data_IF_405452743674
#
_entry.id   IF_405452743674
#
_cell.length_a   1.000
_cell.length_b   1.000
_cell.length_c   1.000
_cell.angle_alpha   90.00
_cell.angle_beta   90.00
_cell.angle_gamma   90.00
#
_symmetry.space_group_name_H-M   'P 1'
#
loop_
_entity.id
_entity.type
_entity.pdbx_description
1 polymer ?
#
# COMPACT_ATOMS: atom_id res chain seq x y z
N UNK A 1 -14.62 -24.23 -18.72
CA UNK A 1 -13.58 -23.67 -17.32
C UNK A 1 -12.62 -22.74 -17.82
N UNK A 2 -11.92 -23.10 -18.90
CA UNK A 2 -10.23 -21.66 -19.11
C UNK A 2 -11.17 -20.11 -19.08
N UNK A 3 -12.15 -20.27 -20.03
CA UNK A 3 -13.06 -18.74 -20.08
C UNK A 3 -13.47 -18.07 -18.59
N UNK A 4 -13.97 -18.81 -17.70
CA UNK A 4 -14.43 -18.42 -15.92
C UNK A 4 -13.41 -18.40 -15.10
N UNK A 5 -11.94 -19.41 -15.68
CA UNK A 5 -10.93 -18.96 -14.98
C UNK A 5 -9.81 -17.78 -15.34
N UNK A 6 -10.31 -17.35 -16.17
CA UNK A 6 -9.38 -16.29 -17.19
C UNK A 6 -10.24 -14.71 -16.89
N UNK A 7 -11.39 -14.94 -16.53
CA UNK A 7 -12.24 -13.76 -16.04
C UNK A 7 -12.23 -13.35 -14.65
N UNK A 8 -12.02 -14.64 -13.93
CA UNK A 8 -11.43 -14.18 -12.28
C UNK A 8 -10.51 -14.13 -12.29
N UNK A 9 -9.40 -14.18 -12.97
CA UNK A 9 -7.63 -13.62 -12.92
C UNK A 9 -7.77 -12.26 -13.17
N UNK A 10 -8.55 -11.67 -14.52
CA UNK A 10 -8.65 -10.57 -15.08
C UNK A 10 -9.52 -10.04 -13.98
N UNK A 11 -10.93 -10.23 -13.50
CA UNK A 11 -11.27 -9.38 -11.82
C UNK A 11 -10.31 -9.28 -10.51
N UNK A 12 -9.71 -10.40 -10.21
CA UNK A 12 -8.74 -10.06 -9.41
C UNK A 12 -8.00 -9.10 -9.44
N UNK A 13 -7.59 -9.08 -10.63
CA UNK A 13 -6.26 -8.01 -10.87
C UNK A 13 -6.81 -6.60 -11.18
N UNK A 14 -8.15 -6.46 -11.96
CA UNK A 14 -8.65 -5.01 -12.00
C UNK A 14 -8.80 -4.25 -10.77
N UNK A 15 -9.37 -5.53 -9.75
CA UNK A 15 -10.04 -4.61 -8.69
C UNK A 15 -9.00 -4.62 -7.58
N UNK A 16 -7.93 -5.51 -7.69
CA UNK A 16 -6.81 -5.05 -6.83
C UNK A 16 -6.02 -3.69 -7.12
N UNK A 17 -5.96 -3.31 -8.57
CA UNK A 17 -5.15 -2.17 -8.98
C UNK A 17 -6.31 -0.83 -8.57
N UNK A 18 -7.85 -1.38 -8.59
CA UNK A 18 -8.37 0.32 -8.15
C UNK A 18 -8.24 0.08 -6.69
N UNK A 19 -7.81 -0.95 -5.70
CA UNK A 19 -7.95 -0.94 -4.48
C UNK A 19 -6.26 -0.63 -4.21
N UNK A 20 -5.60 -0.64 -4.55
CA UNK A 20 -4.28 -0.08 -4.76
C UNK A 20 -4.24 1.23 -4.85
N UNK A 21 -4.62 1.85 -6.03
CA UNK A 21 -4.90 3.22 -6.96
C UNK A 21 -5.87 3.99 -5.34
N UNK A 22 -6.64 3.75 -5.15
CA UNK A 22 -8.12 4.05 -3.82
C UNK A 22 -7.47 4.59 -2.76
N UNK A 23 -6.46 3.29 -2.15
CA UNK A 23 -6.63 3.30 -0.32
C UNK A 23 -5.34 2.84 -0.30
N UNK A 24 -3.93 2.34 -0.95
CA UNK A 24 -3.59 1.91 -0.51
C UNK A 24 -2.02 3.19 -0.42
N UNK A 25 -2.07 3.81 -1.03
CA UNK A 25 -1.02 4.78 -0.88
C UNK A 25 -1.15 5.99 -0.63
N UNK A 26 -2.39 6.37 0.30
CA UNK A 26 -2.94 7.98 0.33
C UNK A 26 -2.52 8.74 1.21
N UNK A 27 -1.30 7.75 1.89
CA UNK A 27 -0.53 9.19 3.42
C UNK A 27 0.42 9.77 2.70
N UNK A 28 0.99 9.21 1.26
CA UNK A 28 2.00 9.73 0.20
C UNK A 28 1.01 11.17 -0.41
N UNK A 29 -0.13 11.44 -0.15
CA UNK A 29 -0.58 12.77 -0.79
C UNK A 29 -0.74 13.77 0.28
N UNK A 30 0.19 13.45 1.55
CA UNK A 30 0.05 13.97 2.76
C UNK A 30 0.28 15.56 2.49
N UNK A 31 0.82 16.13 1.59
CA UNK A 31 0.68 17.76 1.98
C UNK A 31 -0.66 18.74 1.36
N UNK A 32 -1.46 17.61 0.36
CA UNK A 32 -2.57 18.40 -0.07
C UNK A 32 -3.48 18.12 1.37
N UNK A 33 -3.34 16.86 2.26
CA UNK A 33 -4.40 16.79 3.62
C UNK A 33 -3.98 18.00 4.39
N UNK A 34 -2.47 18.30 4.68
CA UNK A 34 -2.42 19.51 5.23
C UNK A 34 -2.81 20.93 4.75
N UNK A 35 -3.47 21.24 3.97
CA UNK A 35 -3.65 21.98 3.41
C UNK A 35 -5.33 22.13 4.15
N UNK A 36 -6.28 21.17 4.12
CA UNK A 36 -7.37 20.85 4.56
C UNK A 36 -7.26 21.10 5.94
N UNK A 37 -5.77 20.60 6.62
CA UNK A 37 -5.69 20.26 8.03
C UNK A 37 -6.26 21.75 8.59
N UNK A 38 -5.16 22.88 7.80
CA UNK A 38 -4.73 23.90 8.17
C UNK A 38 -6.11 24.90 8.22
N UNK A 39 -7.19 24.34 7.30
CA UNK A 39 -8.19 25.07 7.09
C UNK A 39 -9.03 24.75 8.30
N UNK A 40 -9.19 23.93 8.68
CA UNK A 40 -10.07 23.17 9.59
C UNK A 40 -9.43 23.76 11.26
N UNK A 41 -8.33 24.87 11.27
CA UNK A 41 -7.86 24.88 12.73
C UNK A 41 -6.48 24.08 13.14
N UNK A 42 -6.31 22.96 12.91
CA UNK A 42 -5.42 21.58 13.29
C UNK A 42 -4.26 22.48 13.80
N UNK A 43 -3.91 21.95 15.34
CA UNK A 43 -2.49 23.07 15.50
C UNK A 43 -2.02 24.07 15.35
N UNK A 44 -3.47 25.21 15.19
CA UNK A 44 -3.38 26.56 15.08
C UNK A 44 -3.24 27.09 16.37
N UNK A 45 -2.77 26.76 17.46
CA UNK A 45 -2.64 27.01 19.17
C UNK A 45 -1.17 27.22 18.53
N UNK A 46 -0.45 26.48 18.25
CA UNK A 46 1.33 26.10 17.86
C UNK A 46 1.57 27.65 17.30
N UNK A 47 0.77 28.39 16.48
CA UNK A 47 0.91 30.08 15.59
C UNK A 47 1.46 31.13 16.72
N UNK A 48 2.49 31.69 16.65
CA UNK A 48 2.62 32.65 17.49
C UNK A 48 2.48 34.16 16.67
N UNK A 49 2.13 35.57 17.14
CA UNK A 49 2.14 36.66 16.85
C UNK A 49 3.73 36.94 16.61
N UNK A 50 4.55 37.43 15.68
CA UNK A 50 6.02 37.50 15.93
C UNK A 50 6.23 38.70 15.20
N UNK A 51 6.68 39.75 15.92
CA UNK A 51 7.30 40.86 14.90
C UNK A 51 8.20 41.20 14.42
N UNK A 52 7.41 41.39 12.75
CA UNK A 52 8.41 40.83 11.68
C UNK A 52 9.68 42.62 11.35
N UNK A 53 10.03 42.24 10.42
CA UNK A 53 11.54 43.01 10.50
C UNK A 53 11.20 44.86 10.18
N UNK A 54 9.73 44.67 9.67
CA UNK A 54 9.08 46.41 9.93
C UNK A 54 8.53 46.69 10.83
N UNK A 55 8.59 45.96 11.89
CA UNK A 55 7.80 46.27 13.14
C UNK A 55 6.38 46.18 12.96
N UNK A 56 5.86 45.11 11.70
CA UNK A 56 4.20 44.78 11.77
C UNK A 56 4.48 43.05 12.79
N UNK A 57 3.23 43.04 12.87
CA UNK A 57 2.77 41.38 13.64
C UNK A 57 2.85 40.50 12.08
N UNK A 58 3.20 40.16 12.39
CA UNK A 58 3.42 38.62 11.31
C UNK A 58 2.92 37.51 12.51
N UNK A 59 1.62 36.66 11.79
CA UNK A 59 1.50 35.13 12.51
C UNK A 59 2.61 34.25 12.15
N UNK A 60 3.37 33.77 12.69
CA UNK A 60 4.40 32.89 12.28
C UNK A 60 3.68 31.49 13.30
N UNK A 61 3.65 30.83 11.81
CA UNK A 61 2.95 29.44 11.90
C UNK A 61 4.42 28.15 11.78
N UNK A 62 5.48 28.37 11.83
CA UNK A 62 6.54 27.45 11.86
C UNK A 62 6.03 26.25 12.95
N UNK A 63 6.17 26.78 13.82
CA UNK A 63 5.88 25.78 14.70
C UNK A 63 4.32 24.17 14.75
N UNK A 64 3.28 24.84 13.75
CA UNK A 64 2.35 24.32 13.43
C UNK A 64 2.84 23.06 12.83
N UNK A 65 3.00 23.87 11.15
CA UNK A 65 4.41 23.01 10.10
C UNK A 65 4.90 22.00 10.92
N UNK A 66 6.04 22.07 11.87
CA UNK A 66 6.63 20.88 12.71
C UNK A 66 6.06 20.41 13.20
N UNK A 67 4.61 20.36 13.72
CA UNK A 67 3.70 19.51 14.51
C UNK A 67 3.18 18.51 12.77
N UNK A 68 3.04 19.27 11.74
CA UNK A 68 2.02 18.27 10.85
C UNK A 68 3.79 17.44 10.15
N UNK A 69 4.78 17.79 10.05
CA UNK A 69 5.84 17.26 9.75
C UNK A 69 6.29 16.01 10.62
N UNK A 70 5.96 16.11 11.92
CA UNK A 70 6.55 14.93 12.90
C UNK A 70 4.72 14.00 12.79
N UNK A 71 3.80 14.53 12.12
CA UNK A 71 2.39 13.33 12.16
C UNK A 71 3.12 12.44 10.90
N UNK A 72 3.53 13.32 10.15
CA UNK A 72 3.52 12.47 8.69
C UNK A 72 5.36 11.55 8.72
N UNK A 73 6.07 12.12 9.59
CA UNK A 73 7.68 11.06 9.80
C UNK A 73 6.96 9.83 10.24
N UNK A 74 6.17 10.33 11.75
CA UNK A 74 6.09 8.99 12.69
C UNK A 74 5.10 7.87 11.98
N UNK A 75 3.98 8.35 10.92
CA UNK A 75 3.09 7.62 9.88
C UNK A 75 4.50 6.60 9.38
N UNK A 76 5.12 7.77 8.45
CA UNK A 76 6.16 7.28 7.71
C UNK A 76 7.02 6.26 8.40
N UNK A 77 7.52 6.54 9.57
CA UNK A 77 8.39 5.55 11.05
C UNK A 77 7.79 4.13 10.35
N UNK A 78 6.45 4.19 10.56
CA UNK A 78 5.69 3.01 11.71
C UNK A 78 5.40 1.93 10.22
N UNK A 79 5.10 2.79 8.97
CA UNK A 79 4.93 1.90 7.87
C UNK A 79 6.06 0.98 7.67
N UNK A 80 7.39 1.71 7.28
CA UNK A 80 8.53 0.90 7.05
C UNK A 80 9.29 0.27 8.28
N UNK A 81 8.73 0.11 9.66
CA UNK A 81 8.75 -0.48 11.01
C UNK A 81 8.47 -2.00 10.72
N UNK A 82 7.28 -1.68 10.50
CA UNK A 82 6.04 -2.60 10.36
C UNK A 82 5.99 -3.75 9.50
N UNK A 83 7.09 -3.40 8.06
CA UNK A 83 6.84 -3.74 7.25
C UNK A 83 7.79 -5.72 7.36
N UNK A 84 8.22 -5.23 8.08
CA UNK A 84 9.24 -6.78 8.35
C UNK A 84 7.90 -7.77 9.85
N UNK A 85 7.51 -7.28 10.55
CA UNK A 85 6.79 -7.86 11.27
C UNK A 85 5.63 -8.00 10.05
N UNK A 86 4.81 -7.11 9.54
CA UNK A 86 3.51 -7.52 8.71
C UNK A 86 3.88 -8.88 7.53
N UNK A 87 5.26 -8.33 6.82
CA UNK A 87 5.92 -9.93 6.22
C UNK A 87 6.10 -11.18 6.83
N UNK A 88 5.91 -11.15 8.15
CA UNK A 88 6.30 -12.69 8.77
C UNK A 88 4.88 -12.83 9.26
N UNK A 89 4.22 -11.91 9.59
CA UNK A 89 2.59 -12.30 9.60
C UNK A 89 1.78 -12.81 8.30
N UNK A 90 2.20 -12.31 7.33
CA UNK A 90 2.17 -12.55 5.58
C UNK A 90 2.36 -14.22 5.78
N UNK A 91 3.37 -14.18 5.75
CA UNK A 91 4.34 -15.36 5.35
C UNK A 91 3.60 -16.65 6.29
N UNK A 92 3.50 -16.56 7.51
CA UNK A 92 2.82 -17.17 8.67
C UNK A 92 1.30 -17.78 8.37
N UNK A 93 0.95 -16.38 8.46
CA UNK A 93 -0.68 -17.02 8.49
C UNK A 93 -1.81 -16.68 7.07
N UNK A 94 -0.97 -15.90 5.79
CA UNK A 94 -1.37 -16.28 4.92
C UNK A 94 -1.96 -14.82 4.56
N UNK A 95 -2.88 -14.98 3.25
CA UNK A 95 -3.58 -13.71 2.59
C UNK A 95 -4.73 -13.54 3.44
N UNK A 96 -5.76 -13.87 3.29
CA UNK A 96 -7.30 -13.65 4.19
C UNK A 96 -6.40 -12.85 5.83
N UNK A 97 -5.95 -13.13 6.76
CA UNK A 97 -5.48 -13.08 8.11
C UNK A 97 -4.88 -11.70 7.71
N UNK A 98 -3.90 -11.65 7.04
CA UNK A 98 -3.07 -10.44 6.79
C UNK A 98 -4.07 -9.15 6.07
N UNK A 99 -5.10 -9.52 5.34
CA UNK A 99 -6.00 -8.55 5.02
C UNK A 99 -6.98 -8.42 5.82
N UNK A 100 -7.47 -9.37 6.82
CA UNK A 100 -8.27 -8.66 7.12
C UNK A 100 -7.94 -7.71 8.88
N UNK A 101 -6.47 -8.23 9.31
CA UNK A 101 -6.03 -7.35 9.93
C UNK A 101 -5.54 -5.50 9.47
N UNK A 102 -5.15 -5.88 8.10
CA UNK A 102 -4.65 -4.52 7.57
C UNK A 102 -6.29 -3.68 6.80
N UNK A 103 -7.63 -4.28 6.83
CA UNK A 103 -8.47 -3.80 6.79
C UNK A 103 -9.23 -3.23 8.04
N UNK A 104 -8.53 -3.91 9.38
CA UNK A 104 -9.31 -3.23 10.28
C UNK A 104 -7.80 -2.23 10.80
N UNK A 105 -6.66 -2.14 10.46
CA UNK A 105 -6.08 -0.61 11.09
C UNK A 105 -6.53 -0.20 9.86
N UNK A 106 -6.53 0.18 8.72
CA UNK A 106 -6.61 0.84 7.77
C UNK A 106 -8.36 1.65 8.37
N UNK A 107 -9.41 0.94 8.63
CA UNK A 107 -11.22 1.05 9.09
C UNK A 107 -10.60 2.14 10.48
N UNK A 108 -9.78 1.61 11.26
CA UNK A 108 -9.42 2.55 12.39
C UNK A 108 -8.99 3.33 12.17
N UNK A 109 -7.72 4.11 11.42
CA UNK A 109 -6.88 5.06 11.03
C UNK A 109 -7.86 6.23 10.59
N UNK A 110 -9.09 5.56 9.26
CA UNK A 110 -10.05 6.37 8.78
C UNK A 110 -10.55 6.99 9.75
N UNK A 111 -11.30 6.18 10.52
CA UNK A 111 -12.01 6.25 11.98
C UNK A 111 -11.70 7.85 12.89
N UNK A 112 -10.53 7.14 13.09
CA UNK A 112 -9.48 8.49 13.99
C UNK A 112 -9.82 9.48 13.25
N UNK A 113 -8.94 9.59 12.10
CA UNK A 113 -9.32 10.85 11.16
C UNK A 113 -10.51 11.68 11.00
N UNK A 114 -11.75 10.72 10.51
CA UNK A 114 -13.25 11.27 10.72
C UNK A 114 -13.36 11.96 11.76
N UNK A 115 -13.94 11.58 13.52
CA UNK A 115 -13.36 11.86 14.43
C UNK A 115 -12.56 12.95 14.78
N UNK A 116 -11.59 12.91 14.46
CA UNK A 116 -10.66 14.02 14.99
C UNK A 116 -11.22 15.08 14.92
N UNK A 117 -10.60 16.73 15.84
CA UNK A 117 -11.03 17.50 15.29
C UNK A 117 -9.96 18.72 15.55
N UNK A 118 -9.92 19.95 15.43
CA UNK A 118 -8.75 20.96 15.97
C UNK A 118 -8.23 20.72 17.43
N UNK A 119 -9.44 20.32 18.47
CA UNK A 119 -9.42 20.10 19.80
C UNK A 119 -8.54 18.62 19.95
N UNK A 120 -8.60 17.77 19.65
CA UNK A 120 -8.46 16.12 19.25
C UNK A 120 -7.27 15.96 17.91
N UNK A 121 -6.31 17.22 17.68
CA UNK A 121 -5.76 17.31 16.88
C UNK A 121 -4.52 16.06 16.96
N UNK A 122 -3.89 15.87 18.03
CA UNK A 122 -3.11 14.43 18.50
C UNK A 122 -3.40 13.37 17.68
N UNK A 123 -5.03 12.83 17.85
CA UNK A 123 -5.57 11.73 17.07
C UNK A 123 -5.13 11.66 15.60
N UNK A 124 -4.20 12.60 15.11
CA UNK A 124 -4.13 12.27 13.80
C UNK A 124 -2.30 11.58 13.97
N UNK A 125 -1.94 11.57 15.08
CA UNK A 125 -0.91 10.75 15.07
C UNK A 125 -1.07 9.03 14.67
N UNK A 126 -1.91 8.63 15.64
CA UNK A 126 -1.90 7.34 15.52
C UNK A 126 -3.14 6.92 14.37
N UNK A 127 -3.96 7.81 14.11
CA UNK A 127 -4.78 7.76 12.51
C UNK A 127 -4.04 7.49 11.64
N UNK A 128 -3.27 8.34 11.22
CA UNK A 128 -1.74 8.38 10.23
C UNK A 128 -1.06 7.35 10.17
N UNK A 129 -0.62 6.84 11.22
CA UNK A 129 -0.03 5.44 11.48
C UNK A 129 -0.37 4.16 10.87
N UNK A 130 -1.82 4.41 11.78
CA UNK A 130 -2.38 2.99 11.06
C UNK A 130 -3.33 3.05 9.59
N UNK A 131 -3.10 4.03 8.74
CA UNK A 131 -4.03 4.21 7.72
C UNK A 131 -2.80 4.15 6.95
N UNK A 132 -1.25 4.50 7.22
CA UNK A 132 -0.06 3.73 6.05
C UNK A 132 0.47 2.04 6.35
N UNK A 133 0.09 1.54 7.45
CA UNK A 133 0.49 0.33 7.71
C UNK A 133 -0.99 -0.77 6.85
N UNK A 134 -1.66 0.05 7.38
CA UNK A 134 -2.98 -0.63 6.64
C UNK A 134 -2.79 -1.13 5.12
N UNK A 135 -2.45 0.39 4.72
CA UNK A 135 -2.55 1.25 3.39
C UNK A 135 -0.97 -0.31 2.55
N UNK A 136 -0.42 -0.27 2.94
CA UNK A 136 1.09 -1.24 2.73
C UNK A 136 0.44 -2.26 2.50
N UNK A 137 -0.46 -2.89 3.66
CA UNK A 137 -0.85 -4.58 3.26
C UNK A 137 -1.84 -4.88 2.38
N UNK A 138 -2.62 -3.42 1.79
CA UNK A 138 -3.31 -4.22 0.57
C UNK A 138 -2.31 -4.07 -0.51
N UNK A 139 -0.89 -3.22 -0.75
CA UNK A 139 0.06 -3.67 -1.95
C UNK A 139 0.44 -4.97 -1.52
N UNK A 140 1.30 -5.08 -1.09
CA UNK A 140 2.12 -6.48 0.26
C UNK A 140 0.97 -7.50 -0.71
N UNK A 141 -0.84 -7.65 0.07
CA UNK A 141 -1.20 -9.01 -0.39
C UNK A 141 -1.55 -8.82 -1.88
N UNK A 142 -1.78 -7.60 -2.87
CA UNK A 142 -1.85 -7.79 -4.30
C UNK A 142 -0.89 -8.14 -4.73
N UNK A 143 0.24 -7.77 -4.60
CA UNK A 143 1.67 -8.01 -5.31
C UNK A 143 2.07 -10.03 -5.59
N UNK A 144 1.17 -10.51 -5.04
CA UNK A 144 1.03 -12.06 -5.46
C UNK A 144 0.50 -11.98 -6.35
N UNK A 145 -0.86 -11.15 -6.96
CA UNK A 145 -1.69 -11.49 -8.22
C UNK A 145 -0.62 -11.59 -9.60
N UNK A 146 0.59 -11.41 -9.46
CA UNK A 146 1.65 -10.99 -10.22
C UNK A 146 1.73 -12.76 -10.77
N UNK A 147 1.45 -13.22 -9.83
CA UNK A 147 2.40 -14.86 -10.26
C UNK A 147 1.17 -16.08 -11.06
N UNK A 148 -0.43 -14.81 -11.11
CA UNK A 148 -0.93 -15.13 -11.93
C UNK A 148 -0.87 -15.16 -13.24
N UNK A 149 -0.01 -14.17 -13.96
CA UNK A 149 0.39 -13.94 -14.83
C UNK A 149 1.39 -14.70 -15.46
N UNK A 150 2.22 -15.01 -14.97
CA UNK A 150 3.44 -15.96 -15.51
C UNK A 150 4.16 -15.03 -16.06
N UNK A 151 4.38 -15.11 -17.30
CA UNK A 151 5.34 -14.24 -18.16
C UNK A 151 5.48 -12.79 -18.09
N UNK A 152 4.19 -12.45 -17.56
CA UNK A 152 4.07 -10.90 -17.50
C UNK A 152 4.09 -10.35 -15.87
N UNK A 153 4.15 -11.28 -14.89
CA UNK A 153 4.73 -11.53 -13.79
C UNK A 153 5.00 -9.78 -13.33
N UNK A 154 6.26 -9.82 -13.91
CA UNK A 154 6.86 -8.39 -13.14
C UNK A 154 6.13 -7.08 -13.69
N UNK A 155 5.38 -6.99 -15.11
CA UNK A 155 4.64 -6.08 -15.38
C UNK A 155 3.79 -5.81 -14.50
N UNK A 156 2.88 -7.02 -14.09
CA UNK A 156 1.80 -6.80 -12.91
C UNK A 156 2.20 -6.01 -11.51
N UNK A 157 3.24 -6.46 -11.10
CA UNK A 157 4.20 -6.20 -9.66
C UNK A 157 4.27 -4.61 -9.89
N UNK A 158 4.97 -4.71 -11.50
CA UNK A 158 5.37 -2.81 -11.08
C UNK A 158 3.90 -2.00 -11.04
N UNK A 159 2.93 -2.19 -11.95
CA UNK A 159 1.26 -1.79 -11.93
C UNK A 159 0.90 -1.85 -10.81
N UNK A 160 0.82 -2.60 -9.51
CA UNK A 160 0.35 -2.57 -8.52
C UNK A 160 1.20 -1.35 -7.81
N UNK A 161 2.74 -1.57 -7.93
CA UNK A 161 3.48 -0.23 -7.12
C UNK A 161 3.13 1.13 -7.75
N UNK A 162 3.21 1.40 -9.45
CA UNK A 162 2.55 2.56 -9.79
C UNK A 162 1.18 2.88 -9.00
N UNK A 163 0.35 1.94 -9.23
CA UNK A 163 -1.23 2.54 -8.61
C UNK A 163 -1.17 2.44 -7.44
N UNK A 164 -0.47 1.93 -6.47
CA UNK A 164 0.21 2.44 -5.08
C UNK A 164 0.84 3.94 -4.82
N UNK A 165 1.78 4.13 -5.92
CA UNK A 165 2.12 5.76 -6.27
C UNK A 165 1.33 6.77 -6.33
N UNK A 166 0.28 6.47 -7.43
CA UNK A 166 -0.86 7.28 -7.78
C UNK A 166 -2.13 7.43 -6.86
N UNK A 167 -1.81 6.90 -5.63
CA UNK A 167 -3.09 6.81 -4.56
C UNK A 167 -3.27 7.78 -3.64
N UNK A 168 -1.34 8.34 -3.96
CA UNK A 168 -1.77 10.05 -3.18
C UNK A 168 -2.46 11.19 -3.50
N UNK A 169 -2.92 10.84 -4.74
CA UNK A 169 -4.28 11.68 -5.40
C UNK A 169 -5.58 11.72 -4.53
N UNK A 170 -5.79 10.63 -3.66
CA UNK A 170 -6.96 10.16 -2.67
C UNK A 170 -6.99 11.50 -2.24
N UNK A 171 -5.95 12.02 -1.38
CA UNK A 171 -5.62 13.14 -0.42
C UNK A 171 -5.98 14.32 -1.39
N UNK A 172 -5.54 14.70 -2.85
CA UNK A 172 -5.85 15.86 -3.40
C UNK A 172 -7.53 15.65 -3.84
N UNK A 173 -8.32 14.17 -4.30
CA UNK A 173 -9.47 14.69 -4.67
C UNK A 173 -9.84 14.73 -2.89
N UNK A 174 -9.82 14.66 -1.95
CA UNK A 174 -10.43 15.46 -0.73
C UNK A 174 -10.22 16.44 -0.12
N UNK A 175 -8.96 17.10 -0.67
CA UNK A 175 -8.95 18.75 -0.59
C UNK A 175 -9.79 18.89 -1.45
N UNK A 176 -9.92 19.17 -2.48
CA UNK A 176 -10.75 19.54 -3.53
C UNK A 176 -12.55 19.38 -2.99
N UNK A 177 -12.30 18.49 -2.69
CA UNK A 177 -14.15 18.49 -2.23
C UNK A 177 -14.53 19.05 -0.76
N UNK A 178 -12.98 19.07 0.08
CA UNK A 178 -13.25 19.93 1.25
C UNK A 178 -13.63 21.44 0.25
N UNK A 179 -12.63 21.84 -0.69
CA UNK A 179 -12.73 23.64 -1.01
C UNK A 179 -14.38 23.38 -2.22
N UNK A 180 -15.40 22.50 -2.06
CA UNK A 180 -16.12 22.14 -2.65
C UNK A 180 -17.49 21.96 -1.60
N UNK A 181 -17.07 22.38 -0.18
CA UNK A 181 -17.86 22.14 0.89
C UNK A 181 -18.22 21.02 1.32
N UNK A 182 -17.99 20.22 1.56
CA UNK A 182 -17.75 18.44 1.93
C UNK A 182 -16.96 18.84 2.83
N UNK A 183 -17.39 18.24 3.95
CA UNK A 183 -16.46 18.35 5.62
C UNK A 183 -15.57 16.73 5.57
N UNK A 184 -14.78 17.74 5.96
CA UNK A 184 -13.53 15.98 6.20
C UNK A 184 -14.02 14.82 7.16
N UNK A 185 -14.81 15.38 7.63
CA UNK A 185 -15.49 14.27 8.37
C UNK A 185 -16.16 13.02 7.12
N UNK A 186 -16.63 13.81 6.78
CA UNK A 186 -17.81 13.04 5.99
C UNK A 186 -16.87 12.67 4.49
N UNK A 187 -16.19 12.95 4.17
CA UNK A 187 -15.35 12.18 3.34
C UNK A 187 -14.35 10.77 3.96
N UNK A 188 -13.89 10.59 4.89
CA UNK A 188 -13.19 9.62 5.86
C UNK A 188 -14.18 8.81 6.53
N UNK A 189 -15.30 9.06 6.40
CA UNK A 189 -16.56 8.20 7.14
C UNK A 189 -17.18 7.20 5.78
N UNK A 190 -17.08 8.38 3.87
CA UNK A 190 -16.84 7.59 2.94
C UNK A 190 -15.89 6.16 2.98
N UNK A 191 -14.86 6.93 3.61
CA UNK A 191 -13.52 5.64 2.96
C UNK A 191 -13.88 4.89 4.20
N UNK A 192 -14.06 4.74 5.08
CA UNK A 192 -14.30 3.83 6.31
C UNK A 192 -15.69 2.77 6.08
N UNK A 193 -16.64 3.24 5.04
CA UNK A 193 -17.73 2.65 4.63
C UNK A 193 -17.03 1.26 3.70
N UNK A 194 -15.99 1.88 3.00
CA UNK A 194 -15.09 1.27 1.29
C UNK A 194 -14.35 -0.28 2.35
N UNK A 195 -14.62 -0.32 3.36
CA UNK A 195 -13.63 -1.35 3.94
C UNK A 195 -14.72 -2.39 4.04
N UNK A 196 -16.23 -2.08 3.48
CA UNK A 196 -16.65 -3.34 3.33
C UNK A 196 -16.32 -3.86 1.90
N UNK A 197 -15.99 -3.52 0.62
CA UNK A 197 -15.38 -3.47 -0.47
C UNK A 197 -14.41 -4.69 0.00
N UNK A 198 -13.58 -3.99 0.45
CA UNK A 198 -12.23 -4.75 0.86
C UNK A 198 -12.23 -6.05 1.11
N UNK A 199 -13.17 -6.12 2.60
CA UNK A 199 -13.87 -7.23 3.11
C UNK A 199 -14.30 -8.42 1.92
N UNK A 200 -15.57 -7.67 1.05
CA UNK A 200 -15.82 -8.60 0.42
C UNK A 200 -14.73 -9.04 -0.79
N UNK A 201 -13.73 -8.06 -1.36
CA UNK A 201 -12.91 -8.12 -2.24
C UNK A 201 -11.74 -9.59 -1.49
N UNK A 202 -11.52 -9.67 -0.21
CA UNK A 202 -10.48 -10.80 0.30
C UNK A 202 -11.49 -11.87 0.25
N UNK A 203 -12.61 -11.88 0.38
CA UNK A 203 -12.96 -13.38 0.69
C UNK A 203 -13.46 -13.80 -0.64
N UNK A 204 -14.06 -13.05 -1.71
CA UNK A 204 -14.64 -13.74 -2.96
C UNK A 204 -13.48 -13.93 -4.56
N UNK A 205 -12.41 -13.12 -3.93
CA UNK A 205 -11.62 -12.84 -4.90
C UNK A 205 -10.11 -12.75 -4.99
N UNK A 206 -9.39 -13.11 -3.89
CA UNK A 206 -8.26 -13.96 -3.03
C UNK A 206 -8.04 -15.33 -2.58
N UNK A 207 -7.22 -15.77 -2.80
CA UNK A 207 -6.96 -17.01 -1.88
C UNK A 207 -6.86 -16.84 -0.42
N UNK A 208 -7.36 -18.10 0.26
CA UNK A 208 -7.18 -17.96 1.57
C UNK A 208 -5.48 -18.22 2.10
N UNK A 209 -4.74 -18.75 1.30
CA UNK A 209 -3.07 -18.66 1.95
C UNK A 209 -2.31 -17.94 0.96
N UNK A 210 -2.20 -18.29 -0.28
CA UNK A 210 -1.00 -17.78 -1.32
C UNK A 210 -0.70 -17.87 -2.22
N UNK A 211 -1.02 -17.54 -3.60
CA UNK A 211 -0.73 -17.58 -4.71
C UNK A 211 0.99 -18.16 -4.93
N UNK A 212 0.85 -19.59 -5.44
CA UNK A 212 2.08 -20.49 -5.92
C UNK A 212 3.15 -19.79 -7.07
N UNK A 213 4.36 -19.69 -6.53
CA UNK A 213 5.22 -19.56 -8.09
C UNK A 213 6.14 -20.97 -7.87
N UNK A 214 6.72 -21.28 -9.44
CA UNK A 214 5.38 -21.57 -10.02
C UNK A 214 3.83 -22.38 -10.34
N UNK A 215 2.81 -21.69 -10.82
CA UNK A 215 1.75 -22.18 -10.95
C UNK A 215 1.60 -23.58 -11.29
N UNK A 216 0.79 -24.59 -10.29
CA UNK A 216 0.30 -26.08 -10.82
C UNK A 216 -0.74 -26.06 -11.68
N UNK A 217 -1.06 -27.24 -12.55
CA UNK A 217 -1.92 -27.21 -13.66
C UNK A 217 -2.80 -27.19 -12.97
N UNK A 218 -4.09 -26.58 -13.35
CA UNK A 218 -5.45 -25.84 -13.36
C UNK A 218 -5.77 -25.38 -12.08
N UNK A 219 -4.56 -24.74 -11.44
CA UNK A 219 -5.13 -23.88 -10.27
C UNK A 219 -6.35 -22.59 -10.30
N UNK A 220 -7.09 -23.26 -8.89
CA UNK A 220 -8.09 -22.19 -8.37
C UNK A 220 -7.74 -21.71 -7.59
N UNK A 221 -8.73 -20.42 -7.17
CA UNK A 221 -8.39 -19.78 -5.82
C UNK A 221 -10.27 -19.12 -5.69
N UNK A 222 -10.36 -18.92 -4.20
CA UNK A 222 -11.69 -18.32 -3.70
C UNK A 222 -12.99 -19.21 -3.54
N UNK A 223 -13.77 -18.72 -3.08
CA UNK A 223 -15.44 -19.00 -2.79
C UNK A 223 -15.59 -20.10 -3.96
N UNK A 224 -15.60 -21.71 -3.78
CA UNK A 224 -16.63 -22.45 -4.86
C UNK A 224 -17.87 -22.61 -4.22
N UNK A 225 -18.97 -21.63 -4.67
CA UNK A 225 -20.42 -22.24 -4.74
C UNK A 225 -20.90 -22.98 -5.55
N UNK A 226 -20.77 -24.46 -5.11
CA UNK A 226 -21.00 -25.00 -6.24
C UNK A 226 -20.35 -26.70 -5.73
N UNK A 227 -21.46 -27.45 -5.35
CA UNK A 227 -20.77 -28.74 -4.99
C UNK A 227 -19.44 -29.66 -5.74
N UNK A 228 -18.46 -29.91 -5.08
CA UNK A 228 -17.55 -30.78 -5.55
C UNK A 228 -18.28 -32.24 -5.78
N UNK A 229 -18.54 -32.73 -7.32
CA UNK A 229 -18.97 -33.88 -7.38
C UNK A 229 -17.61 -35.04 -6.88
N UNK A 230 -17.93 -35.64 -6.25
CA UNK A 230 -17.06 -37.00 -5.58
C UNK A 230 -16.79 -37.71 -6.49
N UNK A 231 -15.78 -37.52 -7.43
CA UNK A 231 -15.07 -38.89 -8.04
C UNK A 231 -14.86 -39.53 -6.89
N UNK A 232 -15.61 -40.28 -6.74
CA UNK A 232 -15.33 -42.18 -5.45
C UNK A 232 -13.79 -43.12 -6.15
N UNK A 233 -12.95 -42.94 -5.43
CA UNK A 233 -12.57 -44.05 -5.58
C UNK A 233 -12.80 -44.96 -4.33
N UNK A 234 -13.89 -46.56 -4.28
CA UNK A 234 -14.24 -47.00 -3.38
C UNK A 234 -13.42 -48.03 -2.42
N UNK A 235 -12.87 -47.95 -1.04
CA UNK A 235 -12.53 -49.15 -0.32
C UNK A 235 -11.81 -48.94 0.68
N UNK A 236 -13.22 -49.34 1.56
CA UNK A 236 -12.78 -49.67 3.24
C UNK A 236 -12.22 -49.14 4.14
N UNK A 237 -13.56 -48.48 5.72
CA UNK A 237 -13.79 -48.80 6.37
C UNK A 237 -13.07 -48.34 7.67
N UNK A 238 -13.76 -47.33 8.69
CA UNK A 238 -13.64 -47.31 9.86
C UNK A 238 -12.60 -46.49 10.58
N UNK A 239 -13.24 -45.21 10.76
CA UNK A 239 -12.93 -44.55 12.45
C UNK A 239 -12.00 -43.67 12.53
N UNK A 240 -12.72 -42.25 12.84
CA UNK A 240 -12.08 -41.21 13.64
C UNK A 240 -10.87 -40.81 13.36
N UNK A 241 -10.87 -39.36 13.10
CA UNK A 241 -10.36 -37.84 13.39
C UNK A 241 -9.57 -37.38 12.39
N UNK A 242 -10.26 -36.06 12.25
CA UNK A 242 -9.97 -34.71 11.22
C UNK A 242 -8.80 -34.66 12.03
N UNK A 243 -7.55 -34.79 11.24
CA UNK A 243 -5.94 -34.35 11.01
C UNK A 243 -5.97 -33.93 9.99
N UNK A 244 -4.84 -32.73 10.00
CA UNK A 244 -4.56 -31.84 9.08
C UNK A 244 -3.78 -32.61 8.16
N UNK A 245 -4.23 -32.90 6.43
CA UNK A 245 -3.87 -32.97 5.38
C UNK A 245 -2.47 -32.58 5.32
N UNK A 246 -1.59 -33.08 6.00
CA UNK A 246 -0.35 -33.48 5.31
C UNK A 246 0.13 -33.67 4.00
N UNK A 247 1.18 -33.36 3.97
CA UNK A 247 1.92 -32.94 2.24
C UNK A 247 2.20 -34.55 1.77
N UNK A 248 0.96 -34.79 0.52
CA UNK A 248 1.25 -35.24 -0.24
C UNK A 248 3.03 -35.10 -0.82
N UNK A 249 3.58 -36.15 -1.07
CA UNK A 249 5.10 -36.33 -1.46
C UNK A 249 5.00 -36.12 -3.25
N UNK A 250 5.49 -35.02 -4.03
CA UNK A 250 5.37 -34.93 -5.52
C UNK A 250 6.34 -35.07 -5.46
N UNK A 251 6.67 -36.13 -6.28
CA UNK A 251 8.32 -36.50 -7.08
C UNK A 251 9.40 -36.19 -6.64
N UNK A 252 10.16 -37.18 -6.77
CA UNK A 252 11.78 -37.05 -5.33
C UNK A 252 12.76 -36.85 -6.43
N UNK A 253 12.10 -36.55 -8.03
CA UNK A 253 13.35 -36.31 -9.05
C UNK A 253 13.49 -34.42 -9.52
N UNK A 254 13.15 -33.66 -9.26
CA UNK A 254 13.37 -32.64 -9.05
C UNK A 254 14.63 -32.38 -8.49
N UNK A 255 16.37 -31.37 -8.80
CA UNK A 255 17.10 -31.02 -7.97
C UNK A 255 16.41 -29.92 -6.85
N UNK A 256 15.94 -30.50 -5.49
CA UNK A 256 15.98 -29.89 -4.19
C UNK A 256 17.05 -28.37 -4.52
N UNK A 257 16.74 -27.23 -5.18
CA UNK A 257 17.16 -25.93 -4.67
C UNK A 257 17.48 -25.72 -3.14
N UNK A 258 18.40 -26.04 -2.58
CA UNK A 258 19.11 -25.95 -1.57
C UNK A 258 18.33 -24.48 -0.90
N UNK A 259 16.94 -24.11 -0.43
CA UNK A 259 16.75 -22.72 -0.07
C UNK A 259 17.87 -21.86 1.13
N UNK A 260 18.28 -21.26 0.51
CA UNK A 260 19.30 -20.57 1.15
C UNK A 260 19.00 -19.85 2.60
N UNK A 261 19.60 -20.31 4.19
CA UNK A 261 18.77 -20.14 5.16
C UNK A 261 18.76 -18.08 5.73
N UNK A 262 17.70 -18.18 5.94
CA UNK A 262 17.11 -16.53 5.93
C UNK A 262 18.49 -15.50 6.28
N UNK A 263 19.55 -16.52 7.30
CA UNK A 263 20.71 -15.93 7.94
C UNK A 263 21.73 -15.14 6.95
N UNK A 264 22.07 -16.22 5.92
CA UNK A 264 22.52 -16.46 4.63
C UNK A 264 22.41 -14.91 3.57
N UNK A 265 20.92 -15.03 3.38
CA UNK A 265 20.27 -14.27 2.73
C UNK A 265 20.39 -13.13 3.31
N UNK A 266 20.12 -12.72 4.27
CA UNK A 266 19.99 -11.36 5.17
C UNK A 266 21.45 -11.28 5.32
N UNK A 267 22.85 -11.69 5.48
CA UNK A 267 24.02 -11.26 5.67
C UNK A 267 25.05 -11.30 4.49
N UNK A 268 23.98 -11.28 3.48
CA UNK A 268 24.62 -11.01 1.99
C UNK A 268 24.80 -9.93 1.90
N UNK A 269 26.10 -9.48 0.91
CA UNK A 269 26.64 -8.11 0.34
C UNK A 269 25.43 -7.53 -0.35
N UNK A 270 25.60 -8.34 -1.67
CA UNK A 270 23.80 -7.63 -1.97
C UNK A 270 22.60 -7.25 -1.46
N UNK A 271 22.07 -8.20 -0.11
CA UNK A 271 21.01 -7.56 0.17
C UNK A 271 21.32 -6.24 0.54
N UNK A 272 22.66 -6.35 2.09
CA UNK A 272 23.12 -5.26 2.63
C UNK A 272 23.33 -4.21 1.93
N UNK A 273 23.45 -3.79 1.10
CA UNK A 273 24.11 -2.89 -0.30
C UNK A 273 22.67 -2.14 -0.91
N UNK A 274 21.68 -3.26 -1.23
CA UNK A 274 20.37 -3.04 -1.81
C UNK A 274 19.53 -2.66 -0.47
N UNK A 275 19.62 -3.13 1.00
CA UNK A 275 19.10 -2.22 1.83
C UNK A 275 19.47 -0.74 2.21
N UNK A 276 20.60 -0.82 2.58
CA UNK A 276 21.67 0.45 2.47
C UNK A 276 20.64 1.74 1.36
N UNK A 277 20.81 1.25 -0.16
CA UNK A 277 20.50 2.20 -1.22
C UNK A 277 19.22 2.34 -0.76
N UNK A 278 17.95 1.51 -0.89
CA UNK A 278 16.77 1.71 -0.95
C UNK A 278 16.46 2.73 0.63
N UNK A 279 16.99 1.98 1.61
CA UNK A 279 16.77 3.18 2.81
C UNK A 279 17.04 4.67 2.57
N UNK A 280 18.25 5.18 2.37
CA UNK A 280 18.66 5.77 1.55
C UNK A 280 17.45 7.10 0.68
N UNK A 281 17.24 6.19 -0.17
CA UNK A 281 16.17 6.46 -1.22
C UNK A 281 14.80 6.61 -0.52
N UNK A 282 14.11 5.93 0.47
CA UNK A 282 13.09 6.20 0.90
C UNK A 282 12.95 7.51 2.15
N UNK A 283 13.96 7.86 2.75
CA UNK A 283 14.49 8.49 3.42
C UNK A 283 14.52 9.78 3.16
N UNK A 284 15.35 10.14 1.87
CA UNK A 284 15.33 11.29 0.69
C UNK A 284 13.79 11.26 0.30
N UNK A 285 12.94 10.46 -0.11
CA UNK A 285 11.14 10.57 -0.45
C UNK A 285 10.66 11.11 0.69
N UNK A 286 10.55 10.48 1.82
CA UNK A 286 9.89 10.75 3.28
C UNK A 286 10.14 12.26 3.28
N UNK A 287 11.60 12.83 3.57
CA UNK A 287 11.73 14.03 3.99
C UNK A 287 11.04 15.05 2.86
N UNK A 288 11.50 15.12 1.41
CA UNK A 288 10.99 16.06 0.38
C UNK A 288 9.10 15.90 0.34
N UNK A 289 7.98 15.00 0.80
CA UNK A 289 7.29 14.89 0.92
C UNK A 289 6.60 15.67 2.27
N UNK A 290 7.28 15.54 3.55
CA UNK A 290 7.06 15.76 4.57
C UNK A 290 7.09 17.45 4.71
N UNK A 291 8.21 17.53 4.37
CA UNK A 291 8.47 19.38 4.02
C UNK A 291 8.16 20.35 2.93
N UNK A 292 7.48 19.79 2.26
CA UNK A 292 7.33 20.49 0.69
C UNK A 292 6.07 21.02 1.34
N UNK A 293 5.49 21.48 1.83
CA UNK A 293 4.32 22.59 2.05
C UNK A 293 5.51 23.83 2.99
N UNK A 294 6.10 23.63 3.82
CA UNK A 294 7.20 24.48 4.31
C UNK A 294 8.24 25.29 3.50
N UNK A 295 8.55 24.40 2.19
CA UNK A 295 9.34 24.55 1.49
C UNK A 295 8.99 25.79 0.57
N UNK A 296 7.38 25.43 0.07
CA UNK A 296 6.90 26.20 -1.11
C UNK A 296 6.37 27.30 -0.15
N UNK A 297 5.57 27.14 0.87
CA UNK A 297 5.48 28.51 1.53
C UNK A 297 6.81 29.49 1.97
N UNK A 298 8.35 29.09 2.19
CA UNK A 298 9.19 29.81 2.04
C UNK A 298 10.07 30.19 0.45
N UNK A 299 9.54 29.42 -0.51
CA UNK A 299 9.76 29.75 -2.02
C UNK A 299 8.87 31.05 -2.38
N UNK A 300 8.06 31.05 -1.98
CA UNK A 300 6.78 31.79 -2.89
C UNK A 300 6.32 32.99 -2.18
N UNK A 301 7.18 32.96 -0.96
CA UNK A 301 7.52 34.71 0.04
C UNK A 301 5.47 34.48 0.99
N UNK A 302 5.26 33.53 1.08
CA UNK A 302 3.87 33.22 1.87
C UNK A 302 2.87 33.14 0.90
N UNK A 303 2.73 32.87 -0.26
CA UNK A 303 1.59 33.42 -1.17
C UNK A 303 0.51 32.37 -0.97
N UNK A 304 -0.70 31.77 -0.25
CA UNK A 304 -1.14 30.59 -0.51
C UNK A 304 -1.57 30.22 -1.85
N UNK A 305 -1.99 30.90 -3.04
CA UNK A 305 -2.58 30.68 -3.97
C UNK A 305 -1.19 30.25 -4.84
N UNK A 306 -0.10 30.62 -4.85
CA UNK A 306 0.79 29.66 -5.09
C UNK A 306 1.35 28.40 -4.85
N UNK A 307 1.00 28.29 -3.17
CA UNK A 307 1.48 27.17 -2.42
C UNK A 307 0.07 25.87 -3.24
N UNK A 308 -1.05 26.13 -3.14
CA UNK A 308 -2.09 25.68 -3.36
C UNK A 308 -1.79 25.27 -5.24
N UNK A 309 -0.93 25.76 -6.37
CA UNK A 309 -0.82 25.64 -7.58
C UNK A 309 0.03 24.44 -7.09
N UNK A 310 1.42 24.83 -6.62
CA UNK A 310 2.49 23.89 -6.42
C UNK A 310 2.09 22.55 -6.26
N UNK A 311 1.81 22.40 -5.16
CA UNK A 311 1.16 21.22 -4.58
C UNK A 311 0.02 20.38 -5.41
N UNK A 312 -1.04 21.22 -6.12
CA UNK A 312 -1.94 20.46 -7.49
C UNK A 312 -0.59 19.48 -8.11
N UNK A 313 -0.14 20.79 -8.46
CA UNK A 313 0.50 20.18 -9.67
C UNK A 313 1.73 19.17 -8.86
N UNK A 314 2.43 18.80 -7.70
CA UNK A 314 2.91 17.97 -7.43
C UNK A 314 2.13 16.54 -7.01
N UNK A 315 0.73 16.63 -7.24
CA UNK A 315 0.11 15.50 -6.45
C UNK A 315 -0.69 14.98 -8.27
N UNK A 316 -0.18 15.88 -8.97
CA UNK A 316 -0.69 15.67 -10.04
C UNK A 316 0.68 14.57 -11.06
N UNK A 317 1.80 14.87 -10.43
CA UNK A 317 2.99 13.80 -10.99
C UNK A 317 2.96 12.72 -10.63
N UNK A 318 2.05 12.48 -8.89
CA UNK A 318 2.30 11.85 -8.77
C UNK A 318 1.14 10.56 -9.01
N UNK A 319 -0.18 11.03 -9.53
CA UNK A 319 -1.08 10.15 -10.49
C UNK A 319 -0.91 10.03 -11.93
N UNK A 320 0.53 10.10 -12.39
CA UNK A 320 1.10 9.50 -13.07
C UNK A 320 1.67 8.28 -13.03
N UNK A 321 2.30 8.07 -11.93
CA UNK A 321 2.93 6.94 -11.74
C UNK A 321 2.47 5.54 -12.11
N UNK A 322 1.27 4.97 -12.16
CA UNK A 322 0.61 4.24 -12.89
C UNK A 322 0.91 3.65 -13.98
N UNK A 323 1.28 4.74 -14.76
CA UNK A 323 1.57 4.92 -16.12
C UNK A 323 3.25 4.95 -16.84
N UNK A 324 4.12 5.16 -15.51
CA UNK A 324 5.55 5.21 -15.60
C UNK A 324 6.19 3.69 -14.97
N UNK A 325 5.37 3.18 -13.88
CA UNK A 325 5.91 2.03 -13.54
C UNK A 325 6.12 0.76 -14.03
N UNK A 326 4.77 0.83 -15.05
CA UNK A 326 5.33 -0.61 -15.89
C UNK A 326 6.43 -0.72 -16.58
N UNK A 327 6.95 0.86 -17.45
CA UNK A 327 7.88 0.42 -18.33
C UNK A 327 9.04 -0.40 -17.81
N UNK A 328 9.27 -0.30 -16.17
CA UNK A 328 10.13 -0.96 -15.73
C UNK A 328 9.79 -2.73 -15.42
N UNK A 329 8.58 -3.32 -15.67
CA UNK A 329 8.38 -4.54 -15.44
C UNK A 329 8.22 -5.29 -17.23
N UNK A 330 7.86 -4.20 -17.38
CA UNK A 330 7.70 -4.57 -18.90
C UNK A 330 9.19 -4.92 -20.28
N UNK A 331 10.60 -4.37 -19.54
CA UNK A 331 11.69 -4.16 -19.77
C UNK A 331 11.92 -5.38 -18.92
N UNK A 332 11.56 -5.91 -17.33
CA UNK A 332 11.96 -6.58 -16.83
C UNK A 332 11.68 -8.27 -17.69
N UNK A 333 10.60 -7.93 -17.74
CA UNK A 333 9.84 -8.99 -18.48
C UNK A 333 10.28 -9.80 -19.75
N UNK A 334 10.67 -8.49 -20.76
CA UNK A 334 11.14 -8.74 -22.02
C UNK A 334 12.96 -9.16 -22.00
N UNK A 335 13.51 -9.08 -20.41
CA UNK A 335 14.87 -9.91 -20.37
C UNK A 335 14.96 -11.39 -20.01
N UNK A 336 13.76 -11.28 -18.75
CA UNK A 336 13.41 -12.51 -18.43
C UNK A 336 13.16 -13.99 -19.72
N UNK A 337 12.15 -13.24 -20.65
CA UNK A 337 12.09 -14.35 -22.60
C UNK A 337 13.34 -14.33 -22.88
N UNK A 338 14.52 -13.89 -23.04
CA UNK A 338 15.40 -14.08 -23.50
C UNK A 338 16.12 -15.38 -23.16
N UNK A 339 15.98 -16.36 -24.31
CA UNK A 339 17.21 -17.21 -23.70
C UNK A 339 18.46 -16.93 -23.73
N UNK A 340 18.90 -17.20 -22.55
CA UNK A 340 20.50 -17.02 -21.84
C UNK A 340 21.56 -17.59 -22.99
N UNK A 341 22.24 -16.84 -23.53
CA UNK A 341 23.08 -17.04 -24.40
C UNK A 341 24.02 -17.98 -23.93
N UNK A 342 23.84 -18.91 -24.34
CA UNK A 342 25.22 -20.27 -24.55
C UNK A 342 26.16 -19.86 -23.28
N UNK A 343 26.63 -20.47 -22.74
CA UNK A 343 27.71 -20.22 -21.61
C UNK A 343 27.78 -19.00 -20.58
N UNK A 344 26.62 -18.15 -20.41
CA UNK A 344 27.09 -17.71 -19.14
C UNK A 344 25.95 -18.46 -17.82
N UNK A 345 26.62 -18.96 -16.72
CA UNK A 345 26.26 -19.40 -15.71
C UNK A 345 26.16 -18.55 -14.52
#
# INVERSE_FOLDING_TARGET
MENKLSVRRCLTFVTGLVECLCFAGAVFGWASLVFVLKEDGYFSHECVNSTGVNGTQVLDCSLQDEKFSLVFTIASFMNNFLTLPNGFIFDRFGTTVTRLYGIFLYTIGTLLVAFSSSALASLLFPALSLLAVGGILFLMTNMQVGNLFGSHRSTIITLYNGAFDSSSALFLIIKLLHESGITLRAAFLFLSSCSVIHVLRTFFLLPRKFIPYPLPDRYTYGMSCGKSEAVSAEGAANGTVCTAAEEAPLNKDAPKKQEKSFRECFLSRFFLWHLLWLSVMQLRHYLFIGTLNPMLQRLTGGESSLVSRYTNAFAITQLCGVLCAPWNGLIMDRHKGKPRAAGKH
#
